data_IF_860797676319
#
_entry.id   IF_860797676319
#
_cell.length_a   1.000
_cell.length_b   1.000
_cell.length_c   1.000
_cell.angle_alpha   90.00
_cell.angle_beta   90.00
_cell.angle_gamma   90.00
#
_symmetry.space_group_name_H-M   'P 1'
#
loop_
_entity.id
_entity.type
_entity.pdbx_description
1 polymer ?
#
# COMPACT_ATOMS: atom_id res chain seq x y z
N UNK A 1 -9.23 50.21 30.09
CA UNK A 1 -7.74 49.28 29.54
C UNK A 1 -7.79 48.30 30.43
N UNK A 2 -8.80 47.09 30.06
CA UNK A 2 -9.11 45.88 30.66
C UNK A 2 -10.01 44.63 29.20
N UNK A 3 -9.21 44.57 28.74
CA UNK A 3 -10.29 43.66 27.80
C UNK A 3 -9.76 43.46 26.11
N UNK A 4 -8.72 42.62 26.09
CA UNK A 4 -7.90 42.03 24.77
C UNK A 4 -6.83 41.01 25.25
N UNK A 5 -6.56 39.92 25.79
CA UNK A 5 -5.86 38.84 26.32
C UNK A 5 -6.86 37.62 26.34
N UNK A 6 -7.10 36.77 25.56
CA UNK A 6 -7.74 35.04 25.84
C UNK A 6 -8.18 35.10 24.17
N UNK A 7 -7.06 34.57 23.51
CA UNK A 7 -7.75 33.41 22.61
C UNK A 7 -6.28 33.72 21.30
N UNK A 8 -5.05 33.09 22.13
CA UNK A 8 -4.00 32.53 20.79
C UNK A 8 -3.37 31.16 21.66
N UNK A 9 -3.82 30.22 21.74
CA UNK A 9 -3.82 28.87 21.57
C UNK A 9 -4.42 27.45 20.97
N UNK A 10 -4.57 27.98 19.79
CA UNK A 10 -5.39 26.78 19.07
C UNK A 10 -4.24 25.63 18.40
N UNK A 11 -3.75 24.87 18.87
CA UNK A 11 -3.02 23.62 18.36
C UNK A 11 -2.63 23.92 17.04
N UNK A 12 -1.20 24.30 16.79
CA UNK A 12 -0.61 23.52 15.31
C UNK A 12 0.03 21.93 16.33
N UNK A 13 -1.35 21.20 16.04
CA UNK A 13 -0.91 19.69 16.27
C UNK A 13 -0.90 19.13 14.75
N UNK A 14 0.44 19.44 14.02
CA UNK A 14 0.40 19.04 12.56
C UNK A 14 1.06 17.64 13.40
N UNK A 15 0.04 16.44 13.71
CA UNK A 15 0.68 15.27 13.49
C UNK A 15 0.20 15.13 12.33
N UNK A 16 1.53 14.42 11.55
CA UNK A 16 1.72 13.90 10.35
C UNK A 16 0.63 12.60 9.90
N UNK A 17 -0.56 12.43 10.29
CA UNK A 17 -1.06 12.15 9.78
C UNK A 17 -0.92 11.22 8.56
N UNK A 18 -0.14 9.93 8.75
CA UNK A 18 0.14 9.26 7.64
C UNK A 18 -0.53 9.07 7.22
N UNK A 19 -1.21 9.01 5.86
CA UNK A 19 -2.53 8.85 5.07
C UNK A 19 -2.89 7.42 4.68
N UNK A 20 -3.89 6.63 5.29
CA UNK A 20 -4.07 5.52 5.00
C UNK A 20 -4.11 4.85 3.39
N UNK A 21 -3.68 4.03 3.15
CA UNK A 21 -4.06 3.45 1.79
C UNK A 21 -5.65 4.33 1.53
N UNK A 22 -5.45 4.62 0.45
CA UNK A 22 -6.71 4.90 -0.55
C UNK A 22 -7.23 3.57 -1.66
N UNK A 23 -8.47 3.23 -1.66
CA UNK A 23 -9.02 2.27 -2.27
C UNK A 23 -8.89 2.81 -3.50
N UNK A 24 -8.09 2.23 -4.86
CA UNK A 24 -7.45 2.79 -5.77
C UNK A 24 -7.10 1.33 -7.08
N UNK A 25 -6.91 2.09 -8.08
CA UNK A 25 -6.41 1.34 -9.38
C UNK A 25 -6.32 2.11 -10.25
N UNK A 26 -4.69 1.58 -10.69
CA UNK A 26 -3.64 1.48 -11.58
C UNK A 26 -3.94 1.19 -12.98
N UNK A 27 -4.89 1.80 -14.18
CA UNK A 27 -4.97 1.13 -15.52
C UNK A 27 -4.47 1.66 -16.08
N UNK A 28 -2.97 2.38 -15.83
CA UNK A 28 -1.71 3.46 -16.70
C UNK A 28 -2.31 3.98 -18.07
N UNK A 29 -3.29 4.43 -17.75
CA UNK A 29 -4.31 5.07 -18.63
C UNK A 29 -3.67 6.49 -18.79
N UNK A 30 -2.45 7.01 -17.73
CA UNK A 30 -2.29 8.45 -17.08
C UNK A 30 -0.91 8.19 -17.28
N UNK A 31 -0.29 6.80 -17.98
CA UNK A 31 1.27 6.77 -17.57
C UNK A 31 1.44 5.97 -16.58
N UNK A 32 2.64 5.82 -15.58
CA UNK A 32 2.86 4.80 -14.80
C UNK A 32 2.35 5.27 -13.81
N UNK A 33 1.92 6.49 -13.46
CA UNK A 33 1.32 6.49 -12.31
C UNK A 33 2.17 6.43 -10.76
N UNK A 34 3.44 6.54 -10.85
CA UNK A 34 4.13 6.51 -9.81
C UNK A 34 5.00 5.18 -9.55
N UNK A 35 4.36 4.15 -10.43
CA UNK A 35 4.84 2.47 -10.29
C UNK A 35 5.90 2.83 -11.71
N UNK A 36 7.31 2.14 -11.17
CA UNK A 36 8.34 1.65 -12.09
C UNK A 36 8.84 0.44 -12.19
N UNK A 37 9.09 -0.43 -12.88
CA UNK A 37 9.33 -1.95 -13.29
C UNK A 37 10.93 -2.06 -12.95
N UNK A 38 11.92 -0.91 -13.29
CA UNK A 38 13.48 -1.11 -12.86
C UNK A 38 13.77 -1.20 -14.41
N UNK A 39 15.04 -0.06 -14.84
CA UNK A 39 15.58 -0.49 -16.00
C UNK A 39 16.23 -1.77 -16.58
N UNK A 40 16.07 -2.14 -17.79
CA UNK A 40 16.41 -3.15 -18.08
C UNK A 40 18.12 -3.26 -17.90
N UNK A 41 18.53 -4.39 -17.81
CA UNK A 41 19.89 -5.22 -17.08
C UNK A 41 21.07 -4.83 -18.09
N UNK A 42 20.85 -5.13 -19.49
CA UNK A 42 21.41 -4.64 -20.63
C UNK A 42 21.33 -3.33 -21.08
N UNK A 43 20.55 -2.49 -20.72
CA UNK A 43 19.81 -1.20 -21.73
C UNK A 43 19.11 -1.07 -22.87
N UNK A 44 18.90 -2.32 -23.45
CA UNK A 44 18.30 -2.67 -24.54
C UNK A 44 17.11 -3.54 -24.33
N UNK A 45 15.75 -2.98 -24.96
CA UNK A 45 14.23 -3.52 -24.60
C UNK A 45 14.16 -2.80 -22.90
N UNK A 46 12.91 -2.80 -22.78
CA UNK A 46 12.43 -1.69 -21.39
C UNK A 46 11.21 -1.65 -20.83
N UNK A 47 10.56 -0.90 -20.05
CA UNK A 47 9.50 -0.80 -19.48
C UNK A 47 8.72 0.56 -20.50
N UNK A 48 7.71 0.06 -20.92
CA UNK A 48 6.58 1.51 -21.51
C UNK A 48 5.45 1.06 -21.60
N UNK A 49 4.35 1.99 -21.59
CA UNK A 49 3.05 1.72 -21.51
C UNK A 49 2.18 1.76 -22.83
N UNK A 50 2.15 0.26 -22.69
CA UNK A 50 1.30 -0.52 -24.50
C UNK A 50 0.11 0.10 -24.26
N UNK A 51 -0.68 0.60 -25.26
CA UNK A 51 -1.70 1.18 -25.22
C UNK A 51 -2.60 0.39 -26.87
N UNK A 52 -1.98 -0.87 -26.93
CA UNK A 52 -1.90 -2.34 -27.86
C UNK A 52 -2.13 -3.41 -26.79
N UNK A 53 -1.53 -3.48 -25.63
CA UNK A 53 -2.30 -4.34 -24.71
C UNK A 53 -2.65 -3.78 -23.64
N UNK A 54 -3.41 -4.79 -22.84
CA UNK A 54 -4.40 -4.41 -21.28
C UNK A 54 -5.68 -5.57 -21.50
N UNK A 55 -6.01 -5.04 -20.30
CA UNK A 55 -7.54 -5.59 -19.90
C UNK A 55 -8.88 -4.11 -20.40
N UNK A 56 -8.88 -3.60 -21.17
CA UNK A 56 -9.78 -2.72 -21.66
C UNK A 56 -9.12 -1.02 -21.29
N UNK A 57 -7.61 -1.02 -20.69
CA UNK A 57 -6.98 0.23 -20.52
C UNK A 57 -5.14 0.31 -21.35
N UNK A 58 -4.23 1.17 -21.61
CA UNK A 58 -3.52 0.36 -21.86
C UNK A 58 -2.18 -0.42 -20.64
N UNK A 59 -1.58 -1.64 -21.00
CA UNK A 59 -0.70 -1.59 -20.26
C UNK A 59 0.38 -1.16 -19.66
N UNK A 60 1.48 -1.48 -18.71
CA UNK A 60 3.06 -1.45 -18.14
C UNK A 60 3.41 -2.71 -19.13
N UNK A 61 4.36 -2.86 -20.14
CA UNK A 61 4.70 -3.72 -20.78
C UNK A 61 6.36 -3.86 -20.37
N UNK A 62 6.75 -5.03 -19.88
CA UNK A 62 7.98 -5.03 -19.29
C UNK A 62 8.97 -6.24 -20.38
N UNK A 63 9.80 -5.48 -21.31
CA UNK A 63 10.68 -6.83 -21.93
C UNK A 63 12.15 -7.11 -21.19
N UNK A 64 12.88 -7.36 -20.89
CA UNK A 64 14.12 -7.98 -20.00
C UNK A 64 14.58 -9.03 -20.87
N UNK A 65 15.30 -9.32 -21.61
CA UNK A 65 15.96 -10.60 -22.30
C UNK A 65 16.89 -11.55 -21.13
N UNK A 66 17.13 -10.86 -20.42
CA UNK A 66 18.38 -11.34 -19.43
C UNK A 66 18.26 -10.56 -17.80
N UNK A 67 17.64 -11.29 -17.10
CA UNK A 67 17.73 -10.52 -15.42
C UNK A 67 17.08 -11.68 -14.89
N UNK A 68 17.25 -11.70 -13.48
CA UNK A 68 16.83 -12.91 -12.52
C UNK A 68 15.72 -12.83 -12.28
N UNK A 69 15.00 -11.65 -12.15
CA UNK A 69 13.59 -11.68 -12.40
C UNK A 69 13.22 -10.53 -12.41
N UNK A 70 11.63 -9.85 -12.77
CA UNK A 70 11.32 -8.97 -12.96
C UNK A 70 10.39 -8.31 -11.29
N UNK A 71 10.21 -6.86 -10.97
CA UNK A 71 9.25 -6.55 -10.23
C UNK A 71 8.33 -4.83 -10.97
N UNK A 72 7.11 -4.88 -10.01
CA UNK A 72 6.68 -3.54 -10.82
C UNK A 72 6.59 -3.18 -8.74
N UNK A 73 6.89 -2.10 -8.84
CA UNK A 73 6.93 -1.62 -7.42
C UNK A 73 6.43 -0.20 -7.44
N UNK A 74 6.42 0.64 -6.45
CA UNK A 74 5.94 2.26 -6.46
C UNK A 74 6.26 2.35 -4.66
N UNK A 75 7.50 3.41 -4.64
CA UNK A 75 7.68 4.17 -3.16
C UNK A 75 7.09 5.58 -3.36
N UNK A 76 6.32 6.01 -4.00
CA UNK A 76 5.77 7.11 -4.94
C UNK A 76 4.31 7.58 -4.68
N UNK A 77 3.82 6.21 -5.34
CA UNK A 77 2.35 6.76 -5.23
C UNK A 77 1.65 6.48 -3.60
N UNK A 78 1.52 7.61 -2.94
CA UNK A 78 0.44 7.35 -2.03
C UNK A 78 -0.53 6.77 -1.45
N UNK A 79 -1.42 6.23 -2.45
CA UNK A 79 -2.81 5.36 -2.59
C UNK A 79 -2.32 4.00 -2.13
N UNK A 80 -0.57 3.47 -2.01
CA UNK A 80 -0.57 2.50 -2.07
C UNK A 80 0.00 1.71 -1.04
N UNK A 81 0.95 3.18 -0.43
CA UNK A 81 2.33 3.32 0.98
C UNK A 81 1.63 3.86 1.75
N UNK A 82 2.42 3.71 3.18
CA UNK A 82 1.80 4.36 4.68
C UNK A 82 1.05 3.12 5.16
N UNK A 83 0.20 3.79 6.47
CA UNK A 83 -0.13 2.92 7.46
C UNK A 83 -1.18 1.88 6.95
N UNK A 84 -1.30 1.10 6.88
CA UNK A 84 -2.07 0.18 6.23
C UNK A 84 -2.87 -0.14 7.90
N UNK A 85 -2.77 -0.14 8.95
CA UNK A 85 -2.85 -0.38 10.16
C UNK A 85 -4.30 0.06 10.37
N UNK A 86 -4.91 1.46 9.56
CA UNK A 86 -5.59 2.24 9.70
C UNK A 86 -6.93 1.98 8.92
N UNK A 87 -6.93 0.44 8.35
CA UNK A 87 -8.08 -0.25 8.24
C UNK A 87 -7.73 -1.57 8.42
N UNK A 88 -9.26 -1.85 8.88
CA UNK A 88 -9.47 -3.54 9.27
C UNK A 88 -8.72 -4.41 8.22
N UNK A 89 -9.03 -4.29 7.00
CA UNK A 89 -8.80 -5.39 5.88
C UNK A 89 -8.19 -4.66 4.51
N UNK A 90 -7.09 -4.76 4.00
CA UNK A 90 -6.73 -4.40 2.88
C UNK A 90 -6.76 -5.54 1.73
N UNK A 91 -7.36 -5.37 0.56
CA UNK A 91 -6.89 -6.32 -0.42
C UNK A 91 -6.02 -5.49 -1.35
N UNK A 92 -5.05 -6.36 -1.82
CA UNK A 92 -3.98 -6.09 -3.19
C UNK A 92 -4.28 -7.02 -3.87
N UNK A 93 -4.72 -6.53 -5.59
CA UNK A 93 -4.34 -7.60 -6.81
C UNK A 93 -3.76 -6.42 -7.87
N UNK A 94 -3.48 -7.36 -9.09
CA UNK A 94 -2.79 -7.11 -10.01
C UNK A 94 -3.35 -7.75 -11.54
N UNK A 95 -3.57 -7.37 -12.57
CA UNK A 95 -3.85 -8.53 -13.79
C UNK A 95 -2.38 -8.33 -14.53
N UNK A 96 -2.12 -9.43 -15.01
CA UNK A 96 -0.34 -10.07 -15.49
C UNK A 96 -0.79 -10.66 -16.49
N UNK A 97 -0.05 -10.56 -17.93
CA UNK A 97 -0.39 -11.36 -18.79
C UNK A 97 1.48 -11.69 -19.03
N UNK A 98 2.02 -12.50 -19.01
CA UNK A 98 2.86 -13.41 -19.31
C UNK A 98 2.92 -14.14 -21.05
N UNK A 99 3.58 -13.12 -21.88
CA UNK A 99 4.04 -13.80 -23.27
C UNK A 99 4.68 -14.53 -23.37
N UNK A 100 5.83 -14.38 -22.25
CA UNK A 100 6.80 -15.28 -22.30
C UNK A 100 7.79 -15.08 -21.06
N UNK A 101 7.98 -16.64 -20.76
CA UNK A 101 9.13 -16.33 -19.46
C UNK A 101 10.28 -17.42 -19.80
N UNK A 102 11.14 -17.36 -20.55
CA UNK A 102 12.53 -17.79 -21.04
C UNK A 102 13.39 -18.47 -20.34
N UNK A 103 13.72 -19.53 -19.84
CA UNK A 103 15.13 -19.98 -18.96
C UNK A 103 15.65 -20.78 -19.55
N UNK A 104 17.03 -20.58 -20.46
CA UNK A 104 17.87 -21.86 -21.29
C UNK A 104 17.19 -22.25 -21.84
N UNK A 105 16.61 -21.15 -22.72
CA UNK A 105 15.64 -21.48 -23.85
C UNK A 105 14.60 -21.65 -23.97
N UNK A 106 13.87 -22.70 -22.74
CA UNK A 106 12.71 -23.37 -22.67
C UNK A 106 11.79 -21.79 -22.03
N UNK A 107 10.66 -22.47 -22.27
CA UNK A 107 9.42 -21.35 -21.59
C UNK A 107 9.25 -21.99 -20.44
N UNK A 108 9.36 -21.43 -19.09
CA UNK A 108 9.26 -21.75 -17.47
C UNK A 108 7.77 -20.71 -16.95
N UNK A 109 7.34 -21.72 -15.65
CA UNK A 109 6.72 -20.57 -14.93
C UNK A 109 8.02 -20.03 -13.69
N UNK A 110 6.84 -19.33 -13.46
CA UNK A 110 7.44 -18.45 -12.19
C UNK A 110 6.28 -18.00 -10.98
N UNK A 111 6.79 -18.12 -9.96
CA UNK A 111 5.86 -17.59 -8.71
C UNK A 111 5.62 -15.89 -8.65
N UNK A 112 5.29 -15.31 -8.82
CA UNK A 112 4.56 -13.82 -8.57
C UNK A 112 4.06 -13.82 -6.79
N UNK A 113 4.88 -12.63 -6.23
CA UNK A 113 4.84 -12.58 -4.84
C UNK A 113 4.30 -10.77 -4.59
N UNK A 114 3.59 -10.73 -3.18
CA UNK A 114 3.21 -9.00 -3.12
C UNK A 114 4.31 -8.92 -1.91
N UNK A 115 5.39 -7.95 -1.94
CA UNK A 115 6.22 -8.07 -1.15
C UNK A 115 5.58 -6.35 -0.45
N UNK A 116 5.38 -6.19 0.92
CA UNK A 116 5.13 -4.78 1.31
C UNK A 116 6.84 -4.55 2.14
N UNK A 117 7.22 -3.56 1.74
CA UNK A 117 8.27 -3.00 2.86
C UNK A 117 8.09 -1.57 3.65
N UNK A 118 9.25 -1.83 4.94
CA UNK A 118 9.34 -0.77 5.63
C UNK A 118 10.84 -0.86 5.58
N UNK A 119 11.32 0.31 5.27
CA UNK A 119 12.67 0.97 5.21
C UNK A 119 13.12 1.98 6.40
N UNK A 120 12.51 1.97 7.21
CA UNK A 120 12.50 2.84 8.83
C UNK A 120 12.82 2.25 10.09
N UNK A 121 12.91 0.80 10.25
CA UNK A 121 13.87 0.10 11.13
C UNK A 121 13.97 -1.13 10.81
N UNK A 122 15.46 -1.44 9.51
CA UNK A 122 15.60 -2.11 9.34
C UNK A 122 16.68 -2.91 10.75
N UNK A 123 16.63 -4.30 10.52
CA UNK A 123 17.11 -5.35 11.19
C UNK A 123 18.46 -5.36 10.91
N UNK A 124 19.29 -5.18 12.14
CA UNK A 124 20.97 -5.61 11.84
C UNK A 124 21.69 -4.55 10.20
N UNK A 125 22.22 -5.01 9.64
CA UNK A 125 22.61 -4.70 8.11
C UNK A 125 21.71 -5.26 7.40
N UNK A 126 20.32 -5.76 7.26
CA UNK A 126 19.34 -5.91 6.19
C UNK A 126 18.89 -4.64 5.67
N UNK A 127 18.94 -4.37 4.45
CA UNK A 127 18.21 -3.60 3.53
C UNK A 127 17.19 -2.59 4.25
N UNK A 128 15.79 -3.64 4.97
CA UNK A 128 14.81 -3.28 4.85
C UNK A 128 14.30 -4.55 5.79
N UNK A 129 12.42 -4.46 6.72
CA UNK A 129 11.82 -5.50 6.97
C UNK A 129 10.81 -5.75 5.62
N UNK A 130 10.52 -6.55 5.65
CA UNK A 130 8.80 -6.91 5.18
C UNK A 130 8.04 -8.09 5.14
N UNK A 131 6.74 -8.08 4.44
CA UNK A 131 5.95 -8.94 4.29
C UNK A 131 5.68 -8.94 3.32
N UNK A 132 5.42 -10.67 2.78
CA UNK A 132 5.27 -11.24 1.40
C UNK A 132 4.35 -12.60 1.41
N UNK A 133 3.54 -12.30 0.47
CA UNK A 133 2.56 -13.23 0.01
C UNK A 133 2.49 -13.67 -1.15
N UNK A 134 2.48 -15.41 -1.55
CA UNK A 134 2.69 -15.77 -3.07
C UNK A 134 0.92 -15.72 -3.61
N UNK A 135 0.99 -15.23 -4.45
CA UNK A 135 0.15 -14.87 -5.63
C UNK A 135 -0.86 -15.81 -5.71
N UNK A 136 0.55 -16.94 -6.94
CA UNK A 136 0.52 -17.91 -7.43
C UNK A 136 1.32 -17.85 -8.44
N UNK A 137 1.03 -18.70 -10.22
CA UNK A 137 2.22 -18.88 -10.72
C UNK A 137 2.03 -18.13 -11.98
N UNK A 138 2.46 -17.45 -12.93
CA UNK A 138 2.82 -16.70 -13.95
C UNK A 138 3.32 -17.65 -15.26
N UNK A 139 2.88 -17.79 -16.46
CA UNK A 139 3.57 -18.23 -17.94
C UNK A 139 2.80 -17.87 -18.53
N UNK A 140 3.17 -17.98 -19.69
CA UNK A 140 2.91 -17.96 -21.20
C UNK A 140 1.79 -19.51 -21.73
N UNK A 141 1.83 -20.27 -20.90
CA UNK A 141 0.76 -21.39 -21.27
C UNK A 141 -0.82 -21.13 -20.34
N UNK A 142 -0.54 -19.91 -19.23
CA UNK A 142 -1.65 -19.76 -18.21
C UNK A 142 -3.02 -19.34 -19.78
N UNK A 143 -2.39 -18.20 -21.06
CA UNK A 143 -3.51 -17.88 -21.76
C UNK A 143 -3.98 -16.68 -21.20
N UNK A 144 -3.85 -15.44 -21.60
CA UNK A 144 -4.36 -14.17 -21.73
C UNK A 144 -4.04 -13.97 -20.47
N UNK A 145 -4.82 -13.18 -19.87
CA UNK A 145 -4.95 -12.01 -18.78
C UNK A 145 -5.30 -12.89 -17.15
N UNK A 146 -4.69 -13.04 -16.66
CA UNK A 146 -5.00 -13.55 -15.16
C UNK A 146 -5.05 -12.24 -13.93
N UNK A 147 -6.16 -12.55 -12.78
CA UNK A 147 -6.09 -11.39 -11.98
C UNK A 147 -5.61 -12.36 -10.78
N UNK A 148 -4.52 -11.61 -10.39
CA UNK A 148 -3.93 -12.14 -8.97
C UNK A 148 -4.24 -11.47 -8.04
N UNK A 149 -4.77 -11.97 -6.59
CA UNK A 149 -5.18 -11.05 -5.57
C UNK A 149 -4.69 -11.85 -4.13
N UNK A 150 -4.69 -11.15 -3.09
CA UNK A 150 -4.33 -11.35 -1.34
C UNK A 150 -5.04 -10.66 -1.09
N UNK A 151 -5.85 -10.73 0.22
CA UNK A 151 -6.57 -10.04 0.97
C UNK A 151 -5.71 -10.54 2.42
N UNK A 152 -5.17 -9.09 3.15
CA UNK A 152 -5.34 -9.04 4.49
C UNK A 152 -6.22 -9.14 5.28
N UNK A 153 -6.66 -9.98 6.55
CA UNK A 153 -7.79 -9.93 6.74
C UNK A 153 -8.07 -9.07 8.08
N UNK A 154 -6.70 -9.01 8.50
CA UNK A 154 -6.18 -8.30 10.00
C UNK A 154 -4.93 -7.98 9.90
N UNK A 155 -5.10 -6.17 9.63
CA UNK A 155 -3.87 -5.45 9.66
C UNK A 155 -3.48 -5.09 11.15
N UNK A 156 -3.76 -5.49 11.98
CA UNK A 156 -3.39 -5.29 13.79
C UNK A 156 -2.73 -6.72 13.71
N UNK A 157 -2.78 -7.85 13.35
CA UNK A 157 -2.48 -9.22 13.69
C UNK A 157 -0.65 -8.72 14.08
N UNK A 158 -0.49 -9.62 15.04
CA UNK A 158 0.72 -9.79 15.70
C UNK A 158 1.83 -10.14 15.23
N UNK A 159 1.24 -11.77 14.82
CA UNK A 159 1.73 -13.20 13.93
C UNK A 159 1.66 -12.83 12.51
N UNK A 160 1.80 -13.48 11.45
CA UNK A 160 2.13 -13.64 10.37
C UNK A 160 0.88 -14.33 10.06
N UNK A 161 -0.27 -13.89 9.19
CA UNK A 161 -1.15 -14.67 9.14
C UNK A 161 -0.81 -15.91 8.33
N UNK A 162 -1.47 -16.77 7.97
CA UNK A 162 -1.28 -18.02 7.11
C UNK A 162 -0.97 -18.34 5.23
N UNK A 163 -0.04 -18.16 4.67
CA UNK A 163 0.90 -17.67 3.55
C UNK A 163 1.80 -16.69 3.11
N UNK A 164 1.35 -15.87 4.46
CA UNK A 164 2.24 -14.66 4.85
C UNK A 164 3.82 -15.30 5.00
N UNK A 165 4.78 -14.64 4.60
CA UNK A 165 6.10 -14.66 5.12
C UNK A 165 6.79 -13.39 5.22
N UNK A 166 7.71 -13.26 6.41
CA UNK A 166 8.48 -12.43 6.70
C UNK A 166 10.01 -12.48 6.21
N UNK A 167 10.31 -11.04 5.65
CA UNK A 167 11.80 -11.31 5.74
C UNK A 167 12.36 -9.81 6.78
N UNK A 168 14.01 -9.96 6.95
CA UNK A 168 14.24 -8.81 7.33
C UNK A 168 15.51 -9.73 8.66
N UNK A 169 15.20 -10.74 8.83
CA UNK A 169 15.94 -11.42 10.18
C UNK A 169 17.65 -12.12 9.74
N UNK A 170 17.33 -13.15 8.33
CA UNK A 170 18.34 -13.70 8.22
C UNK A 170 18.24 -13.34 6.68
N UNK A 171 19.25 -13.55 5.37
CA UNK A 171 19.13 -13.85 4.30
C UNK A 171 18.72 -15.38 3.71
N UNK A 172 19.00 -16.09 4.42
CA UNK A 172 18.96 -17.65 3.62
C UNK A 172 17.21 -18.05 4.57
N UNK A 173 17.05 -17.85 5.77
CA UNK A 173 15.63 -18.04 6.60
C UNK A 173 15.06 -16.75 6.45
N UNK A 174 14.25 -16.76 5.51
CA UNK A 174 13.11 -15.50 5.17
C UNK A 174 11.87 -15.86 6.65
N UNK A 175 12.52 -15.03 7.57
CA UNK A 175 11.36 -14.47 9.00
C UNK A 175 11.67 -12.44 9.22
N UNK A 176 10.56 -12.72 10.02
CA UNK A 176 10.64 -11.57 10.65
C UNK A 176 11.85 -10.95 11.70
N UNK A 177 12.10 -9.97 12.06
CA UNK A 177 13.32 -9.92 12.98
C UNK A 177 12.70 -10.26 14.33
N UNK A 178 13.28 -10.55 15.58
CA UNK A 178 12.94 -10.62 16.70
C UNK A 178 11.90 -9.37 17.23
N UNK A 179 10.75 -9.74 17.83
CA UNK A 179 9.93 -8.67 18.31
C UNK A 179 9.53 -7.59 16.86
N UNK A 180 9.55 -7.96 15.94
CA UNK A 180 8.89 -7.45 14.88
C UNK A 180 7.81 -8.28 14.91
N UNK A 181 6.58 -7.22 14.68
CA UNK A 181 5.07 -7.95 13.75
C UNK A 181 4.79 -7.64 12.74
N UNK A 182 3.74 -8.64 12.31
CA UNK A 182 3.45 -8.61 10.95
C UNK A 182 2.65 -6.70 10.86
N UNK A 183 1.43 -6.38 11.95
CA UNK A 183 1.63 -5.07 12.27
C UNK A 183 2.87 -4.46 11.74
N UNK A 184 3.51 -4.00 12.86
CA UNK A 184 4.90 -3.46 12.55
C UNK A 184 5.08 -3.07 11.11
N UNK A 185 5.46 -3.50 10.20
CA UNK A 185 5.66 -3.76 9.16
C UNK A 185 4.36 -2.92 8.46
N UNK A 186 3.11 -3.26 8.54
CA UNK A 186 2.04 -2.76 7.80
C UNK A 186 2.28 -1.23 8.48
N UNK A 187 2.59 -0.72 9.39
CA UNK A 187 2.07 0.86 10.07
C UNK A 187 2.67 1.57 9.14
N UNK A 188 4.30 0.88 8.50
CA UNK A 188 5.31 1.98 7.82
C UNK A 188 5.63 1.43 6.49
N UNK A 189 4.22 0.87 5.67
CA UNK A 189 4.58 0.67 4.30
C UNK A 189 5.31 1.40 3.32
N UNK A 190 6.60 1.42 2.94
CA UNK A 190 7.52 2.77 2.26
C UNK A 190 7.22 1.99 0.44
N UNK A 191 7.65 0.74 0.07
CA UNK A 191 7.25 0.04 -0.66
C UNK A 191 6.27 -1.29 -0.66
N UNK A 192 5.28 -1.30 -1.88
CA UNK A 192 5.07 -2.08 -2.46
C UNK A 192 5.49 -2.80 -3.91
N UNK A 193 5.61 -3.81 -3.99
CA UNK A 193 6.66 -4.48 -4.61
C UNK A 193 5.92 -5.57 -5.30
N UNK A 194 4.99 -5.92 -6.39
CA UNK A 194 4.91 -7.10 -7.32
C UNK A 194 5.94 -7.69 -7.66
N UNK A 195 6.38 -9.23 -7.51
CA UNK A 195 7.48 -9.91 -7.68
C UNK A 195 7.77 -11.05 -8.36
N UNK A 196 9.10 -11.32 -8.91
CA UNK A 196 9.45 -12.78 -9.23
C UNK A 196 9.76 -12.86 -8.35
N UNK A 197 10.57 -12.16 -7.61
CA UNK A 197 11.86 -12.53 -6.59
C UNK A 197 11.37 -12.95 -5.16
N UNK A 198 10.93 -14.20 -4.60
CA UNK A 198 10.25 -14.84 -3.62
C UNK A 198 11.58 -14.77 -2.91
N UNK A 199 11.60 -14.26 -1.86
CA UNK A 199 12.72 -14.34 -0.47
C UNK A 199 13.12 -15.72 -0.44
N UNK A 200 14.44 -15.63 -0.56
CA UNK A 200 15.18 -17.21 0.34
C UNK A 200 15.46 -18.22 -1.05
N UNK A 201 14.38 -17.47 -2.02
CA UNK A 201 15.01 -17.93 -3.31
C UNK A 201 16.08 -17.86 -4.38
N UNK A 202 16.96 -18.99 -4.99
CA UNK A 202 18.18 -18.60 -6.03
C UNK A 202 17.55 -18.52 -7.38
N UNK A 203 17.62 -17.55 -8.32
CA UNK A 203 17.27 -17.31 -9.58
C UNK A 203 18.18 -17.36 -10.40
N UNK A 204 18.01 -17.59 -11.53
CA UNK A 204 18.84 -17.87 -13.00
C UNK A 204 18.61 -17.01 -14.11
N UNK A 205 19.17 -16.71 -15.28
CA UNK A 205 19.40 -15.59 -16.14
C UNK A 205 18.17 -16.43 -16.69
N UNK A 206 17.43 -15.09 -16.95
CA UNK A 206 15.87 -15.20 -17.83
C UNK A 206 15.15 -14.70 -18.48
N UNK A 207 14.83 -14.32 -19.85
CA UNK A 207 14.20 -13.73 -20.23
C UNK A 207 12.60 -13.17 -20.22
N UNK A 208 12.21 -12.38 -19.99
CA UNK A 208 10.37 -12.08 -19.49
C UNK A 208 9.99 -11.16 -20.41
N UNK A 209 9.17 -11.40 -21.13
CA UNK A 209 7.62 -10.62 -21.51
C UNK A 209 6.78 -10.60 -21.12
N UNK A 210 6.45 -9.78 -20.04
CA UNK A 210 5.24 -9.36 -19.62
C UNK A 210 4.47 -8.21 -19.33
N UNK A 211 3.27 -8.16 -19.58
CA UNK A 211 2.26 -7.09 -19.33
C UNK A 211 1.83 -6.63 -18.14
N UNK A 212 1.14 -5.94 -17.31
CA UNK A 212 0.82 -5.87 -16.06
C UNK A 212 0.00 -4.40 -16.01
N UNK A 213 -1.63 -4.85 -15.58
CA UNK A 213 -2.54 -3.77 -15.59
C UNK A 213 -3.52 -3.95 -14.27
N UNK A 214 -4.18 -3.11 -14.20
CA UNK A 214 -5.13 -3.07 -13.04
C UNK A 214 -4.58 -3.39 -11.79
N UNK A 215 -3.46 -2.61 -11.31
CA UNK A 215 -2.97 -3.06 -10.04
C UNK A 215 -3.87 -2.27 -8.97
N UNK A 216 -4.25 -2.87 -8.12
CA UNK A 216 -4.96 -2.37 -7.61
C UNK A 216 -5.07 -2.81 -5.64
N UNK A 217 -5.78 -1.61 -4.82
CA UNK A 217 -5.51 -1.59 -3.54
C UNK A 217 -7.20 -1.55 -2.71
N UNK A 218 -7.71 -2.27 -2.42
CA UNK A 218 -8.98 -1.63 -1.51
C UNK A 218 -8.89 -1.81 -0.33
N UNK A 219 -9.25 -1.03 0.17
CA UNK A 219 -8.89 -0.87 2.04
C UNK A 219 -10.40 -0.76 2.63
N UNK A 220 -10.73 -1.70 3.38
CA UNK A 220 -11.94 -1.68 4.07
C UNK A 220 -11.71 -0.60 5.37
N UNK A 221 -12.27 0.62 4.68
CA UNK A 221 -12.07 1.55 6.53
C UNK A 221 -12.84 0.81 7.18
N UNK A 222 -12.48 0.69 8.86
CA UNK A 222 -13.03 0.47 9.70
C UNK A 222 -13.56 2.28 9.94
N UNK A 223 -14.96 2.14 9.84
CA UNK A 223 -15.52 4.18 10.23
C UNK A 223 -15.80 4.03 11.51
N UNK A 224 -14.79 4.70 12.33
CA UNK A 224 -15.10 5.86 13.34
C UNK A 224 -14.54 7.06 12.55
N UNK A 225 -15.55 7.36 11.86
CA UNK A 225 -15.21 8.88 11.40
C UNK A 225 -15.11 9.42 11.95
N UNK A 226 -13.84 10.14 12.19
CA UNK A 226 -13.25 11.18 13.09
C UNK A 226 -14.04 12.61 13.00
N UNK A 227 -14.73 12.77 11.81
CA UNK A 227 -15.39 14.12 11.64
C UNK A 227 -16.88 14.12 11.62
N UNK A 228 -17.56 12.51 12.06
CA UNK A 228 -19.05 12.24 12.51
C UNK A 228 -18.52 12.76 14.25
N UNK A 229 -17.54 12.47 14.69
CA UNK A 229 -17.48 12.37 16.18
C UNK A 229 -17.28 13.92 16.65
N UNK A 230 -16.11 14.75 15.57
CA UNK A 230 -16.10 16.36 15.78
C UNK A 230 -17.35 17.02 15.48
N UNK A 231 -17.84 16.28 14.47
CA UNK A 231 -19.46 17.31 13.69
C UNK A 231 -20.18 16.99 15.23
N UNK A 232 -20.71 16.19 15.57
CA UNK A 232 -21.53 15.59 16.38
C UNK A 232 -20.66 16.10 18.01
N UNK A 233 -19.46 16.32 18.35
CA UNK A 233 -19.04 16.71 19.67
C UNK A 233 -19.22 18.67 19.58
N UNK A 234 -19.19 19.03 18.12
CA UNK A 234 -18.96 20.21 18.20
C UNK A 234 -20.46 20.83 18.14
N UNK A 235 -21.06 19.91 17.17
CA UNK A 235 -22.66 19.83 16.79
C UNK A 235 -23.72 20.55 18.74
N UNK A 236 -22.98 19.41 19.48
CA UNK A 236 -23.30 19.20 21.26
C UNK A 236 -22.79 20.66 21.82
N UNK A 237 -21.06 21.03 21.69
CA UNK A 237 -20.83 22.24 21.81
C UNK A 237 -21.78 23.31 21.57
N UNK A 238 -22.32 23.76 20.67
CA UNK A 238 -23.10 24.48 20.08
C UNK A 238 -24.41 24.68 20.75
N UNK A 239 -24.93 23.34 20.83
CA UNK A 239 -26.29 23.22 21.33
C UNK A 239 -26.24 24.05 23.25
N UNK A 240 -25.81 23.17 23.88
CA UNK A 240 -24.78 23.64 25.16
C UNK A 240 -24.46 25.14 25.25
N UNK A 241 -23.63 25.68 24.64
CA UNK A 241 -23.54 27.16 24.53
C UNK A 241 -24.94 27.96 24.13
N UNK A 242 -25.47 27.28 23.09
CA UNK A 242 -26.72 28.15 22.82
C UNK A 242 -27.89 28.05 23.99
N UNK A 243 -28.32 27.10 24.91
CA UNK A 243 -28.59 27.17 25.78
C UNK A 243 -28.30 27.37 27.16
N UNK A 244 -27.00 27.72 27.38
CA UNK A 244 -26.41 28.66 28.52
C UNK A 244 -26.68 30.34 28.15
N UNK A 245 -27.04 30.71 26.80
CA UNK A 245 -27.06 32.20 26.75
C UNK A 245 -28.98 32.33 26.95
N UNK A 246 -29.94 31.27 26.76
CA UNK A 246 -30.87 31.49 27.67
C UNK A 246 -31.47 31.49 28.87
N UNK A 247 -30.46 31.02 29.44
CA UNK A 247 -30.22 30.86 30.91
C UNK A 247 -30.23 32.13 31.26
N UNK A 248 -28.91 32.60 31.00
CA UNK A 248 -28.50 33.87 31.66
C UNK A 248 -29.84 35.19 30.89
N UNK A 249 -30.37 35.21 29.83
CA UNK A 249 -31.44 36.21 29.78
C UNK A 249 -32.63 36.19 30.87
N UNK A 250 -32.45 35.34 31.68
CA UNK A 250 -34.55 34.82 32.34
C UNK A 250 -34.35 35.73 33.45
N UNK A 251 -32.69 35.72 34.19
CA UNK A 251 -32.22 36.12 35.39
C UNK A 251 -32.63 38.12 35.32
N UNK A 252 -32.11 38.12 34.07
CA UNK A 252 -32.01 39.35 34.27
C UNK A 252 -33.10 40.67 34.23
N UNK A 253 -34.91 39.51 33.88
CA UNK A 253 -35.86 40.04 34.01
C UNK A 253 -36.22 40.13 35.16
N UNK A 254 -36.18 39.44 36.26
CA UNK A 254 -36.80 39.54 37.42
C UNK A 254 -36.11 40.15 38.93
N UNK A 255 -34.93 41.04 38.57
CA UNK A 255 -34.42 42.35 39.33
C UNK A 255 -35.06 43.59 39.24
N UNK A 256 -36.35 43.56 38.20
CA UNK A 256 -36.76 44.95 37.74
C UNK A 256 -38.53 44.53 38.29
N UNK A 257 -38.56 44.39 39.82
CA UNK A 257 -40.03 45.06 40.70
C UNK A 257 -39.26 45.07 42.08
#
# INVERSE_FOLDING_TARGET
>A
MKRVFAAAVLAAASAAALASPISTTVDFSNGQQGWDAGPPFDGNQGVWIDASLGNGAPALHTVNPETFGVHWSTTGNQAFIGNYGASASVTLGIDVLANSIVYLGREVHRRLVVELRDYDDPYQDMPYTSVWYDLGEIGADKGGWQHLSVTIGDTAAAALPAGWGGYGNTVDEPSLPPGRSFADVLASVDEISFTTFVPGYFYGWTAYDIAVDNIAISADAEVPEPGSLAMLAGGLGVLAWARRRRTSGRHALERRT
#
